data_IF_555751101395
#
_entry.id   IF_555751101395
#
_cell.length_a   1.000
_cell.length_b   1.000
_cell.length_c   1.000
_cell.angle_alpha   90.00
_cell.angle_beta   90.00
_cell.angle_gamma   90.00
#
_symmetry.space_group_name_H-M   'P 1'
#
loop_
_entity.id
_entity.type
_entity.pdbx_description
1 polymer ?
#
# COMPACT_ATOMS: atom_id res chain seq x y z
N UNK A 1 -12.22 -7.47 -8.79
CA UNK A 1 -10.86 -7.87 -8.87
C UNK A 1 -11.01 -8.49 -7.34
N UNK A 2 -9.75 -9.38 -7.21
CA UNK A 2 -9.09 -9.92 -5.96
C UNK A 2 -7.98 -9.20 -5.93
N UNK A 3 -6.71 -9.27 -4.90
CA UNK A 3 -5.73 -8.37 -4.65
C UNK A 3 -4.99 -9.86 -5.04
N UNK A 4 -3.89 -9.87 -5.28
CA UNK A 4 -2.72 -10.77 -5.02
C UNK A 4 -2.31 -10.56 -4.20
N UNK A 5 -1.55 -11.25 -3.31
CA UNK A 5 -0.93 -11.23 -1.62
C UNK A 5 0.34 -10.18 -2.13
N UNK A 6 0.80 -9.91 -2.94
CA UNK A 6 2.15 -8.93 -3.15
C UNK A 6 1.17 -7.55 -2.41
N UNK A 7 0.07 -7.17 -3.34
CA UNK A 7 -1.08 -6.09 -3.65
C UNK A 7 -1.64 -5.94 -1.91
N UNK A 8 -2.02 -7.02 -1.52
CA UNK A 8 -2.85 -6.68 -0.10
C UNK A 8 -2.02 -6.47 1.06
N UNK A 9 -0.78 -7.13 0.88
CA UNK A 9 0.30 -6.45 1.18
C UNK A 9 0.77 -5.25 1.33
N UNK A 10 0.91 -4.55 0.37
CA UNK A 10 1.20 -3.07 0.35
C UNK A 10 0.06 -2.32 0.62
N UNK A 11 -1.05 -2.81 0.02
CA UNK A 11 -1.99 -1.82 0.58
C UNK A 11 -2.47 -1.94 1.97
N UNK A 12 -2.29 -3.21 2.55
CA UNK A 12 -2.66 -3.11 4.08
C UNK A 12 -1.79 -2.31 4.63
N UNK A 13 -0.36 -2.36 4.66
CA UNK A 13 0.32 -1.51 5.04
C UNK A 13 0.72 -0.06 5.33
N UNK A 14 -0.30 0.41 3.89
CA UNK A 14 -0.61 1.63 3.74
C UNK A 14 -1.69 2.19 4.44
N UNK A 15 -2.82 0.98 4.35
CA UNK A 15 -3.77 1.50 5.25
C UNK A 15 -4.14 1.50 6.62
N UNK A 16 -2.78 0.82 7.02
CA UNK A 16 -2.40 1.19 8.58
C UNK A 16 -1.92 2.11 9.19
N UNK A 17 -1.21 3.02 8.30
CA UNK A 17 -0.92 4.30 8.49
C UNK A 17 -1.95 5.44 8.90
N UNK A 18 -1.44 6.44 9.63
CA UNK A 18 -2.40 7.39 9.73
C UNK A 18 -2.81 8.12 8.23
N UNK A 19 -4.01 8.90 8.12
CA UNK A 19 -4.18 9.80 6.20
C UNK A 19 -2.87 10.54 6.30
N UNK A 20 -2.41 11.02 7.14
CA UNK A 20 -1.14 11.99 7.04
C UNK A 20 -0.12 11.75 6.62
N UNK A 21 0.23 10.25 6.96
CA UNK A 21 1.58 9.72 6.44
C UNK A 21 1.45 9.08 5.45
N UNK A 22 3.10 8.86 5.08
CA UNK A 22 3.22 8.23 3.47
C UNK A 22 4.36 7.75 3.96
N UNK A 23 4.95 6.48 2.93
CA UNK A 23 6.26 5.76 3.23
C UNK A 23 6.79 5.92 1.68
N UNK A 24 8.00 5.68 1.69
CA UNK A 24 8.89 5.53 0.32
C UNK A 24 8.84 3.82 -0.04
N UNK A 25 9.00 3.53 -1.34
CA UNK A 25 9.09 2.21 -1.45
C UNK A 25 10.27 1.90 -0.72
N UNK A 26 11.08 2.37 -0.50
CA UNK A 26 12.45 1.74 0.53
C UNK A 26 12.02 1.24 1.90
N UNK A 27 11.30 1.96 2.53
CA UNK A 27 10.08 2.09 3.40
C UNK A 27 9.22 0.29 3.16
N UNK A 28 8.67 0.32 2.83
CA UNK A 28 7.86 -0.22 2.20
C UNK A 28 8.66 -2.35 2.31
N UNK A 29 9.33 -1.41 1.46
CA UNK A 29 10.30 -3.15 1.44
C UNK A 29 10.80 -3.55 2.55
N UNK A 30 10.82 -2.77 3.60
CA UNK A 30 11.76 -2.86 4.94
C UNK A 30 10.06 -3.63 6.02
N UNK A 31 9.14 -2.65 5.64
CA UNK A 31 8.01 -3.00 6.29
C UNK A 31 7.48 -4.58 5.95
N UNK A 32 7.38 -4.93 4.63
CA UNK A 32 6.74 -6.56 4.16
C UNK A 32 7.75 -7.38 3.43
N UNK A 33 8.51 -6.98 3.71
CA UNK A 33 10.00 -7.76 3.09
C UNK A 33 9.24 -8.20 1.76
N UNK A 34 9.18 -7.84 0.49
CA UNK A 34 8.58 -7.41 -0.64
C UNK A 34 9.93 -7.02 -1.51
N UNK A 35 10.15 -7.69 -2.34
CA UNK A 35 11.46 -6.89 -3.71
C UNK A 35 10.85 -6.02 -3.59
N UNK A 36 11.85 -4.64 -4.10
CA UNK A 36 11.83 -3.05 -4.47
C UNK A 36 11.05 -3.06 -5.70
N UNK A 37 11.40 -3.65 -6.94
CA UNK A 37 10.45 -4.24 -8.23
C UNK A 37 9.07 -4.69 -7.92
N UNK A 38 8.65 -5.42 -7.13
CA UNK A 38 7.37 -5.81 -7.12
C UNK A 38 6.89 -4.51 -6.37
N UNK A 39 7.39 -4.11 -5.31
CA UNK A 39 6.21 -3.16 -4.78
C UNK A 39 5.96 -1.36 -5.94
N UNK A 40 7.54 -1.50 -6.40
CA UNK A 40 7.09 -0.12 -7.38
C UNK A 40 5.85 -0.85 -8.28
N UNK A 41 5.93 -1.88 -9.02
CA UNK A 41 5.03 -2.30 -9.92
C UNK A 41 3.61 -2.18 -9.57
N UNK A 42 3.26 -2.55 -8.11
CA UNK A 42 2.17 -2.81 -7.36
C UNK A 42 1.42 -1.02 -6.87
N UNK A 43 2.58 -0.65 -6.24
CA UNK A 43 2.15 1.38 -6.40
C UNK A 43 1.91 2.04 -7.43
N UNK A 44 2.56 1.92 -8.78
CA UNK A 44 2.13 2.17 -9.85
C UNK A 44 0.72 1.76 -10.38
N UNK A 45 0.46 0.60 -10.06
CA UNK A 45 -0.34 -0.17 -10.54
C UNK A 45 -2.04 0.39 -9.45
N UNK A 46 -1.62 0.62 -8.05
CA UNK A 46 -2.27 1.34 -7.51
C UNK A 46 -2.81 2.65 -7.63
N UNK A 47 -1.78 3.84 -7.87
CA UNK A 47 -2.09 4.74 -8.73
C UNK A 47 -2.90 5.02 -9.75
N UNK A 48 -2.85 3.97 -11.01
CA UNK A 48 -3.58 3.84 -12.07
C UNK A 48 -5.05 3.74 -11.60
N UNK A 49 -5.03 2.92 -10.68
CA UNK A 49 -6.51 2.56 -10.02
C UNK A 49 -7.26 3.80 -9.06
N UNK A 50 -6.30 4.28 -8.43
CA UNK A 50 -6.86 5.18 -7.42
C UNK A 50 -6.49 4.83 -6.35
N UNK A 51 -5.98 3.91 -6.12
CA UNK A 51 -6.15 2.92 -4.80
C UNK A 51 -5.45 3.52 -3.98
N UNK A 52 -3.87 4.12 -4.11
CA UNK A 52 -2.80 4.98 -3.51
C UNK A 52 -2.48 6.34 -4.35
N UNK A 53 -2.10 7.13 -3.67
CA UNK A 53 -1.33 8.01 -4.44
C UNK A 53 0.35 8.59 -3.86
N UNK A 54 0.96 9.05 -4.97
CA UNK A 54 2.15 8.92 -4.40
C UNK A 54 2.25 11.10 -4.95
N UNK A 55 3.20 11.62 -3.96
CA UNK A 55 4.04 13.03 -4.08
C UNK A 55 4.70 13.28 -4.98
N UNK A 56 4.70 14.47 -5.64
CA UNK A 56 5.52 14.82 -6.60
C UNK A 56 6.59 15.56 -6.59
N UNK A 57 6.85 15.46 -5.25
CA UNK A 57 8.53 15.81 -4.35
C UNK A 57 8.66 15.16 -4.18
N UNK A 58 10.43 14.95 -4.32
CA UNK A 58 11.34 14.74 -3.64
C UNK A 58 10.91 12.63 -4.16
N UNK A 59 12.04 12.19 -3.22
CA UNK A 59 11.64 10.32 -3.43
C UNK A 59 10.06 10.07 -3.01
N UNK A 60 9.62 9.55 -3.91
CA UNK A 60 8.12 9.32 -4.33
C UNK A 60 7.44 9.17 -2.93
N UNK A 61 6.67 9.38 -2.04
CA UNK A 61 6.04 9.05 -0.95
C UNK A 61 4.83 8.83 -1.07
N UNK A 62 4.01 7.46 -0.63
CA UNK A 62 3.32 6.57 -1.30
C UNK A 62 1.98 6.67 0.03
N UNK A 63 0.62 6.85 0.14
CA UNK A 63 -0.22 6.58 0.54
C UNK A 63 -1.56 6.31 0.18
N UNK A 64 -2.45 5.41 1.34
CA UNK A 64 -3.42 5.29 1.28
C UNK A 64 -4.72 5.73 0.76
N UNK A 65 -5.09 5.97 -0.25
CA UNK A 65 -6.74 6.41 -0.60
C UNK A 65 -7.89 6.21 0.11
N UNK A 66 -9.09 6.81 0.58
CA UNK A 66 -9.83 6.47 0.63
C UNK A 66 -10.77 4.99 0.14
N UNK A 67 -10.52 5.00 -1.38
CA UNK A 67 -10.86 4.12 -1.71
C UNK A 67 -9.90 2.80 -1.49
N UNK A 68 -8.65 3.15 -1.56
CA UNK A 68 -7.26 1.94 -1.03
C UNK A 68 -7.62 1.55 0.05
N UNK A 69 -8.69 2.32 1.33
CA UNK A 69 -8.47 1.99 2.70
C UNK A 69 -10.11 1.08 2.93
N UNK A 70 -11.40 1.44 1.48
CA UNK A 70 -12.36 0.65 1.33
C UNK A 70 -11.90 -0.83 0.48
N UNK A 71 -11.23 -0.83 0.31
CA UNK A 71 -11.07 -1.96 -1.03
C UNK A 71 -10.65 -3.10 0.09
N UNK A 72 -9.49 -2.62 0.83
CA UNK A 72 -8.93 -3.52 1.83
C UNK A 72 -9.31 -4.01 3.32
N UNK A 73 -10.59 -3.22 3.60
CA UNK A 73 -10.74 -3.60 4.42
C UNK A 73 -12.30 -5.01 4.42
N UNK A 74 -11.79 -5.42 3.22
CA UNK A 74 -12.76 -6.81 3.02
C UNK A 74 -12.74 -7.69 3.66
N UNK A 75 -13.18 -9.06 4.24
CA UNK A 75 -12.99 -9.81 5.49
C UNK A 75 -11.60 -10.85 4.66
N UNK A 76 -11.54 -10.89 3.10
CA UNK A 76 -11.06 -11.65 2.41
C UNK A 76 -9.81 -11.03 2.86
N UNK A 77 -9.53 -10.07 3.21
CA UNK A 77 -8.03 -8.86 3.44
C UNK A 77 -7.68 -8.73 4.76
N UNK A 78 -8.31 -9.29 5.80
CA UNK A 78 -8.35 -8.75 7.41
C UNK A 78 -6.50 -9.58 7.92
N UNK A 79 -6.43 -10.39 7.31
CA UNK A 79 -4.91 -10.46 8.20
C UNK A 79 -3.83 -10.06 7.82
N UNK A 80 -3.43 -8.78 6.49
CA UNK A 80 -3.18 -8.16 5.85
C UNK A 80 -2.86 -6.61 6.29
N UNK A 81 -4.45 -6.32 7.05
CA UNK A 81 -4.88 -5.17 7.90
C UNK A 81 -4.60 -5.00 9.05
N UNK A 82 -4.63 -6.31 9.51
CA UNK A 82 -4.49 -6.75 11.37
C UNK A 82 -3.05 -6.51 11.89
N UNK A 83 -1.45 -6.40 10.57
CA UNK A 83 -0.49 -6.17 10.99
C UNK A 83 -0.17 -4.78 11.84
N UNK A 84 -0.65 -4.54 13.20
CA UNK A 84 0.19 -3.47 13.85
C UNK A 84 0.98 -4.47 14.98
N UNK A 85 2.57 -4.06 15.30
CA UNK A 85 2.95 -5.16 16.32
C UNK A 85 2.38 -4.70 17.44
#
# INVERSE_FOLDING_TARGET
MAFAEPEAKVLGALSTLDPSQALTARQLCRAIRLPENSIHRVLLRFSRTGLAMSTLQGPARWRCTDCGRLAITRPVYSDYVRTRP
#
